data_IF_739804439316
#
_entry.id   IF_739804439316
#
_cell.length_a   1.000
_cell.length_b   1.000
_cell.length_c   1.000
_cell.angle_alpha   90.00
_cell.angle_beta   90.00
_cell.angle_gamma   90.00
#
_symmetry.space_group_name_H-M   'P 1'
#
loop_
_entity.id
_entity.type
_entity.pdbx_description
1 polymer ?
#
# COMPACT_ATOMS: atom_id res chain seq x y z
N UNK A 1 -34.38 19.08 21.70
CA UNK A 1 -33.07 18.22 20.15
C UNK A 1 -32.02 18.89 19.69
N UNK A 2 -30.97 19.66 20.77
CA UNK A 2 -29.89 19.89 20.33
C UNK A 2 -29.00 19.23 20.61
N UNK A 3 -28.59 18.02 21.64
CA UNK A 3 -27.96 17.35 22.03
C UNK A 3 -27.08 16.55 21.07
N UNK A 4 -28.21 15.62 20.14
CA UNK A 4 -27.87 14.52 19.19
C UNK A 4 -27.49 15.47 17.55
N UNK A 5 -27.61 16.36 17.38
CA UNK A 5 -27.11 16.75 16.26
C UNK A 5 -25.62 17.29 16.43
N UNK A 6 -25.31 17.77 17.68
CA UNK A 6 -23.98 18.22 18.26
C UNK A 6 -22.74 17.59 18.16
N UNK A 7 -23.38 16.12 18.78
CA UNK A 7 -22.48 14.70 19.06
C UNK A 7 -22.60 14.07 17.53
N UNK A 8 -23.03 14.25 16.64
CA UNK A 8 -23.12 13.41 15.58
C UNK A 8 -22.20 14.29 14.63
N UNK A 9 -22.17 15.71 15.10
CA UNK A 9 -20.70 16.72 14.26
C UNK A 9 -19.41 16.28 14.98
N UNK A 10 -19.59 16.23 16.18
CA UNK A 10 -18.16 15.45 16.78
C UNK A 10 -17.37 14.31 16.13
N UNK A 11 -18.84 13.41 16.43
CA UNK A 11 -18.41 12.67 15.77
C UNK A 11 -17.78 12.03 14.01
N UNK A 12 -18.65 12.82 13.60
CA UNK A 12 -17.95 13.06 11.96
C UNK A 12 -16.67 13.60 11.73
N UNK A 13 -16.39 15.21 12.52
CA UNK A 13 -15.29 15.62 12.42
C UNK A 13 -13.92 14.38 12.99
N UNK A 14 -14.18 13.73 14.07
CA UNK A 14 -13.05 12.74 14.67
C UNK A 14 -13.18 11.68 13.46
N UNK A 15 -14.10 11.19 12.81
CA UNK A 15 -14.03 10.30 11.08
C UNK A 15 -13.29 11.09 10.09
N UNK A 16 -13.54 12.25 10.04
CA UNK A 16 -12.78 13.08 8.87
C UNK A 16 -11.49 13.26 9.60
N UNK A 17 -11.21 13.39 10.81
CA UNK A 17 -9.46 13.59 11.66
C UNK A 17 -8.53 12.09 11.13
N UNK A 18 -9.53 11.05 11.82
CA UNK A 18 -9.13 9.51 11.53
C UNK A 18 -8.41 9.52 9.80
N UNK A 19 -9.96 9.69 8.79
CA UNK A 19 -9.60 9.70 7.58
C UNK A 19 -8.40 10.28 6.93
N UNK A 20 -8.42 11.38 7.19
CA UNK A 20 -7.10 12.69 6.70
C UNK A 20 -5.76 11.54 7.36
N UNK A 21 -5.63 11.56 8.36
CA UNK A 21 -4.17 10.87 9.10
C UNK A 21 -4.51 9.48 8.48
N UNK A 22 -5.49 8.70 8.31
CA UNK A 22 -4.80 7.46 7.50
C UNK A 22 -4.30 7.81 5.61
N UNK A 23 -4.99 8.28 5.21
CA UNK A 23 -4.70 9.30 3.75
C UNK A 23 -3.30 9.77 4.08
N UNK A 24 -2.50 10.53 5.00
CA UNK A 24 -1.24 10.53 5.21
C UNK A 24 -0.32 9.90 5.02
N UNK A 25 -0.65 8.74 6.12
CA UNK A 25 -0.06 7.18 6.38
C UNK A 25 -0.06 6.35 5.25
N UNK A 26 -1.02 6.60 4.23
CA UNK A 26 -1.24 5.94 2.89
C UNK A 26 -0.13 6.82 1.61
N UNK A 27 -0.10 8.22 1.77
CA UNK A 27 0.66 8.49 0.99
C UNK A 27 2.22 8.62 1.41
N UNK A 28 2.38 8.28 2.76
CA UNK A 28 4.02 8.33 2.73
C UNK A 28 4.27 6.78 3.06
N UNK A 29 3.38 5.70 2.54
CA UNK A 29 4.17 4.29 2.22
C UNK A 29 4.08 4.14 0.66
N UNK A 30 3.48 4.92 0.09
CA UNK A 30 2.74 4.90 -1.94
C UNK A 30 4.56 5.88 -1.78
N UNK A 31 4.76 6.88 -1.17
CA UNK A 31 6.33 7.19 -1.76
C UNK A 31 7.69 6.24 -1.31
N UNK A 32 7.39 6.09 0.04
CA UNK A 32 8.41 4.84 0.23
C UNK A 32 8.83 3.49 -0.76
N UNK A 33 7.33 3.11 -1.11
CA UNK A 33 7.20 2.15 -2.26
C UNK A 33 7.77 2.16 -3.55
N UNK A 34 7.74 3.61 -3.78
CA UNK A 34 8.09 4.10 -5.11
C UNK A 34 9.67 4.64 -5.02
N UNK A 35 10.30 4.89 -3.98
CA UNK A 35 11.74 4.83 -3.56
C UNK A 35 12.26 3.31 -3.48
N UNK A 36 11.70 2.24 -3.00
CA UNK A 36 12.25 1.05 -3.10
C UNK A 36 11.84 0.14 -4.29
N UNK A 37 11.28 0.31 -5.06
CA UNK A 37 11.00 0.29 -6.57
C UNK A 37 12.06 0.66 -7.43
N UNK A 38 12.24 1.91 -7.30
CA UNK A 38 13.41 2.35 -8.19
C UNK A 38 14.67 1.80 -7.65
N UNK A 39 14.90 1.90 -6.39
CA UNK A 39 16.06 1.71 -5.61
C UNK A 39 16.71 0.16 -5.86
N UNK A 40 15.73 -0.87 -6.13
CA UNK A 40 15.82 -1.82 -6.32
C UNK A 40 16.90 -2.30 -8.12
N UNK A 41 15.86 -1.76 -8.66
CA UNK A 41 16.29 -1.66 -9.92
C UNK A 41 17.62 -0.86 -10.23
N UNK A 42 17.82 0.18 -9.81
CA UNK A 42 18.98 0.88 -9.98
C UNK A 42 20.13 0.00 -9.15
N UNK A 43 19.68 -0.34 -8.18
CA UNK A 43 21.24 -1.70 -7.30
C UNK A 43 21.02 -2.98 -8.42
N UNK A 44 20.02 -3.32 -8.85
CA UNK A 44 20.37 -4.42 -9.91
C UNK A 44 20.95 -4.06 -10.94
N UNK A 45 20.73 -3.16 -11.74
CA UNK A 45 21.46 -2.59 -12.84
C UNK A 45 23.02 -2.07 -12.62
N UNK A 46 23.77 -1.39 -11.28
CA UNK A 46 24.67 -1.29 -10.90
C UNK A 46 25.35 -2.79 -10.61
N UNK A 47 24.51 -3.37 -9.83
CA UNK A 47 25.31 -4.70 -9.48
C UNK A 47 25.08 -6.09 -10.82
N UNK A 48 24.67 -5.39 -11.66
CA UNK A 48 24.92 -6.16 -12.97
C UNK A 48 26.53 -5.41 -13.63
N UNK A 49 26.19 -4.29 -13.68
CA UNK A 49 27.32 -3.50 -14.99
C UNK A 49 28.64 -3.72 -13.76
N UNK A 50 28.77 -3.76 -12.71
CA UNK A 50 29.97 -4.03 -11.80
C UNK A 50 30.86 -5.47 -11.74
N UNK A 51 29.65 -6.26 -11.92
CA UNK A 51 30.08 -7.52 -12.41
C UNK A 51 30.35 -8.05 -13.80
N UNK A 52 30.43 -7.32 -14.65
CA UNK A 52 29.88 -7.58 -16.20
C UNK A 52 31.20 -6.72 -16.32
N UNK A 53 31.25 -5.64 -16.26
CA UNK A 53 32.82 -4.36 -16.64
C UNK A 53 34.06 -4.61 -15.21
N UNK A 54 33.65 -5.11 -14.18
CA UNK A 54 34.80 -4.81 -13.75
C UNK A 54 35.34 -5.99 -13.05
N UNK A 55 34.50 -7.67 -13.07
CA UNK A 55 34.76 -8.83 -12.83
C UNK A 55 34.99 -9.45 -14.00
N UNK A 56 34.91 -8.94 -15.07
CA UNK A 56 34.45 -9.73 -16.64
C UNK A 56 33.69 -11.16 -16.34
N UNK A 57 32.89 -11.64 -15.51
CA UNK A 57 32.05 -12.96 -14.87
C UNK A 57 30.71 -12.38 -15.83
N UNK A 58 30.53 -13.51 -16.68
CA UNK A 58 29.18 -13.51 -17.48
C UNK A 58 28.17 -14.02 -16.59
N UNK A 59 29.02 -15.17 -15.88
CA UNK A 59 27.56 -15.72 -14.29
C UNK A 59 27.87 -14.80 -13.43
N UNK A 60 28.26 -14.06 -12.91
CA UNK A 60 28.32 -13.51 -11.52
C UNK A 60 27.37 -12.32 -12.43
N UNK A 61 26.85 -11.68 -13.40
CA UNK A 61 26.47 -10.96 -13.81
C UNK A 61 24.85 -11.39 -14.09
N UNK A 62 25.02 -12.42 -14.63
CA UNK A 62 23.35 -13.28 -14.54
C UNK A 62 22.58 -13.69 -12.84
N UNK A 63 23.28 -14.11 -12.05
CA UNK A 63 23.11 -14.44 -11.04
C UNK A 63 22.54 -12.46 -10.25
N UNK A 64 23.53 -11.08 -10.18
CA UNK A 64 23.00 -10.19 -9.95
C UNK A 64 21.47 -10.01 -10.53
N UNK A 65 21.29 -9.82 -11.97
CA UNK A 65 20.00 -10.01 -12.58
C UNK A 65 19.16 -11.02 -12.35
N UNK A 66 19.50 -12.17 -11.92
CA UNK A 66 18.26 -12.99 -11.23
C UNK A 66 17.73 -12.75 -9.87
N UNK A 67 18.82 -12.17 -9.58
CA UNK A 67 18.89 -12.11 -7.63
C UNK A 67 18.04 -10.53 -7.89
N UNK A 68 18.61 -9.29 -8.46
CA UNK A 68 17.57 -7.98 -8.45
C UNK A 68 16.48 -8.11 -8.58
N UNK A 69 15.89 -8.90 -10.13
CA UNK A 69 14.97 -9.40 -10.34
C UNK A 69 13.89 -10.12 -9.12
N UNK A 70 14.30 -11.07 -8.33
CA UNK A 70 13.42 -11.47 -7.49
C UNK A 70 13.20 -10.62 -6.31
N UNK A 71 14.07 -10.00 -5.91
CA UNK A 71 14.15 -9.19 -5.21
C UNK A 71 13.14 -7.94 -5.93
N UNK A 72 12.75 -7.46 -6.93
CA UNK A 72 11.68 -6.63 -7.21
C UNK A 72 10.56 -7.25 -7.18
N UNK A 73 10.63 -8.29 -7.25
CA UNK A 73 9.43 -9.27 -7.85
C UNK A 73 8.55 -9.52 -6.18
N UNK A 74 9.19 -9.96 -5.07
CA UNK A 74 9.04 -9.48 -3.91
C UNK A 74 8.54 -7.93 -3.07
N UNK A 75 9.33 -6.89 -4.11
CA UNK A 75 8.67 -5.47 -3.78
C UNK A 75 7.35 -5.37 -4.28
N UNK A 76 7.04 -5.60 -5.87
CA UNK A 76 6.10 -5.55 -6.65
C UNK A 76 4.61 -6.41 -6.12
N UNK A 77 5.22 -7.63 -5.60
CA UNK A 77 4.08 -8.10 -4.93
C UNK A 77 3.23 -7.65 -3.33
N UNK A 78 4.27 -7.20 -2.03
CA UNK A 78 4.44 -6.60 -1.61
C UNK A 78 3.54 -4.93 -1.46
N UNK A 79 3.55 -4.54 -2.86
CA UNK A 79 3.22 -2.89 -3.23
C UNK A 79 1.59 -3.50 -3.97
N UNK A 80 1.30 -4.68 -4.44
CA UNK A 80 0.14 -5.09 -4.93
C UNK A 80 -0.64 -5.56 -3.47
N UNK A 81 -0.61 -6.41 -2.92
CA UNK A 81 -1.19 -6.82 -1.63
C UNK A 81 -1.55 -5.60 -0.97
N UNK A 82 -0.95 -4.38 -0.39
CA UNK A 82 -1.12 -3.33 0.21
C UNK A 82 -1.85 -1.74 -0.24
N UNK A 83 -2.25 -2.40 -1.73
CA UNK A 83 -3.04 -1.69 -2.03
C UNK A 83 -4.48 -1.44 -2.25
N UNK A 84 -5.10 -3.20 -2.00
CA UNK A 84 -6.25 -3.43 -1.77
C UNK A 84 -6.78 -2.72 -0.82
N UNK A 85 -7.85 -1.46 -0.90
CA UNK A 85 -8.53 -1.63 0.07
C UNK A 85 -9.00 -2.85 1.12
N UNK A 86 -9.65 -2.80 2.39
CA UNK A 86 -10.02 -3.95 2.98
C UNK A 86 -11.23 -3.59 2.22
N UNK A 87 -12.24 -4.38 1.63
CA UNK A 87 -13.70 -4.41 1.26
C UNK A 87 -14.29 -4.45 2.49
N UNK A 88 -15.05 -3.16 2.60
CA UNK A 88 -16.07 -2.98 3.91
C UNK A 88 -16.47 -4.03 4.35
N UNK A 89 -15.95 -4.96 5.02
CA UNK A 89 -16.37 -6.36 5.62
C UNK A 89 -17.16 -5.58 7.30
N UNK A 90 -17.12 -4.82 7.59
CA UNK A 90 -17.53 -3.94 8.73
C UNK A 90 -18.59 -3.30 8.48
N UNK A 91 -19.48 -3.29 7.09
CA UNK A 91 -20.69 -2.92 6.85
C UNK A 91 -21.52 -4.45 6.95
N UNK A 92 -21.32 -5.88 7.86
CA UNK A 92 -22.12 -6.86 7.81
C UNK A 92 -23.73 -6.80 8.38
N UNK A 93 -23.80 -5.30 9.06
CA UNK A 93 -24.77 -5.06 10.04
C UNK A 93 -25.72 -3.95 9.37
N UNK A 94 -25.23 -3.09 8.29
CA UNK A 94 -25.97 -2.23 8.16
C UNK A 94 -27.08 -2.71 6.54
N UNK A 95 -26.96 -3.95 6.63
CA UNK A 95 -28.14 -4.43 5.89
C UNK A 95 -29.44 -4.30 6.54
N UNK A 96 -30.07 -2.99 6.57
CA UNK A 96 -31.67 -2.80 6.77
C UNK A 96 -32.81 -4.24 6.55
N UNK A 97 -32.75 -5.34 7.32
CA UNK A 97 -34.01 -6.13 6.89
C UNK A 97 -35.24 -5.34 7.27
N UNK A 98 -35.51 -4.35 6.62
CA UNK A 98 -36.83 -4.28 6.90
C UNK A 98 -37.62 -3.79 7.60
N UNK A 99 -37.46 -2.26 7.87
CA UNK A 99 -38.66 -1.56 8.34
C UNK A 99 -39.39 -1.32 7.48
N UNK A 100 -40.28 -2.47 6.39
CA UNK A 100 -41.56 -2.21 5.87
C UNK A 100 -41.96 -3.57 5.98
N UNK A 101 -42.79 -3.38 7.34
CA UNK A 101 -43.98 -4.54 8.29
C UNK A 101 -44.32 -4.58 9.01
N UNK A 102 -45.85 -3.47 8.88
CA UNK A 102 -47.18 -3.21 9.65
C UNK A 102 -46.75 -3.50 11.44
N UNK A 103 -47.15 -1.73 11.88
CA UNK A 103 -48.28 -1.91 12.45
C UNK A 103 -48.33 -0.32 13.08
#
# INVERSE_FOLDING_TARGET
MGKKKSERKAQREAQKAAEAAAQRAAELAAQRRKRLMIGVLAATVLAALGAYFGLEDERLTGIAILVGGLLFLLVALGALGAGISPRDRDRAGAIDFGNRGDR
#
